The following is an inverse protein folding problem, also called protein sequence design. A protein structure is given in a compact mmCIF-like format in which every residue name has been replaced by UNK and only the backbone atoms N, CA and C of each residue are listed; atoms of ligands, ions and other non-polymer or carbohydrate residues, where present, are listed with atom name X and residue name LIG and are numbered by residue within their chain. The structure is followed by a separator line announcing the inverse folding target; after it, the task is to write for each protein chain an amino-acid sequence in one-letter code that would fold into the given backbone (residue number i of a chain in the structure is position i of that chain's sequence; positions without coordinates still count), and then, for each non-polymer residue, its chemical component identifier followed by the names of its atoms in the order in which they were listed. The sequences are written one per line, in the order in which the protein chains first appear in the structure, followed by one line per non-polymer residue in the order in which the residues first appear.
data_IF_821316819895
#
_entry.id   IF_821316819895
#
_cell.length_a   1.000
_cell.length_b   1.000
_cell.length_c   1.000
_cell.angle_alpha   90.00
_cell.angle_beta   90.00
_cell.angle_gamma   90.00
#
_symmetry.space_group_name_H-M   'P 1'
#
loop_
_entity.id
_entity.type
_entity.pdbx_description
1 polymer ?
#
# COMPACT_ATOMS: atom_id res chain seq x y z
N UNK A 1 -13.46 6.14 -1.44
CA UNK A 1 -13.08 6.55 -0.02
C UNK A 1 -12.18 5.72 0.36
N UNK A 2 -11.40 6.47 1.25
CA UNK A 2 -10.16 5.66 1.74
C UNK A 2 -10.04 4.71 2.91
N UNK A 3 -9.57 3.88 3.42
CA UNK A 3 -9.59 2.77 5.11
C UNK A 3 -9.35 3.90 5.77
N UNK A 4 -9.72 4.00 7.40
CA UNK A 4 -9.52 4.29 8.51
C UNK A 4 -7.99 4.48 8.40
N UNK A 5 -7.11 5.25 8.75
CA UNK A 5 -5.95 5.06 9.31
C UNK A 5 -6.10 5.84 10.53
N UNK A 6 -4.93 5.53 11.95
CA UNK A 6 -4.86 6.35 13.02
C UNK A 6 -3.58 6.47 13.67
N UNK A 7 -2.88 7.28 13.78
CA UNK A 7 -1.54 7.13 14.80
C UNK A 7 -1.56 7.05 16.61
N UNK A 8 -1.52 5.79 16.80
CA UNK A 8 -1.68 5.41 18.56
C UNK A 8 -0.20 6.31 18.42
N UNK A 9 -0.32 6.92 19.79
CA UNK A 9 0.95 7.04 20.53
C UNK A 9 1.33 6.47 21.70
N UNK A 10 2.04 5.89 22.20
CA UNK A 10 2.66 5.31 23.34
C UNK A 10 4.01 5.95 23.87
N UNK A 11 3.95 6.36 25.04
CA UNK A 11 4.71 7.03 26.19
C UNK A 11 6.05 5.48 26.68
N UNK A 12 7.10 5.46 27.06
CA UNK A 12 7.61 4.72 28.03
C UNK A 12 8.08 5.91 28.88
N UNK A 13 8.25 6.32 29.96
CA UNK A 13 8.82 7.01 31.43
C UNK A 13 8.68 8.37 31.00
N UNK A 14 7.70 8.61 29.97
CA UNK A 14 7.75 10.15 29.75
C UNK A 14 8.42 10.65 28.43
N UNK A 15 9.06 9.93 28.18
CA UNK A 15 10.38 10.71 27.40
C UNK A 15 10.63 10.25 26.19
N UNK A 16 10.23 8.78 25.57
CA UNK A 16 10.20 7.75 25.05
C UNK A 16 9.17 7.47 23.98
N UNK A 17 8.78 8.64 23.00
CA UNK A 17 7.61 8.19 22.30
C UNK A 17 7.73 7.01 21.28
N UNK A 18 6.93 6.17 21.04
CA UNK A 18 6.42 5.13 20.05
C UNK A 18 5.47 5.39 19.46
N UNK A 19 5.45 5.83 18.17
CA UNK A 19 4.07 6.21 17.41
C UNK A 19 3.79 5.13 16.35
N UNK A 20 2.60 3.95 16.63
CA UNK A 20 1.82 2.90 15.94
C UNK A 20 0.98 3.75 14.94
N UNK A 21 1.15 2.86 13.88
CA UNK A 21 0.21 3.37 12.61
C UNK A 21 -1.15 2.23 12.88
N UNK A 22 -2.51 2.29 13.10
CA UNK A 22 -3.07 1.42 12.92
C UNK A 22 -4.40 2.19 11.16
N UNK A 23 -3.88 0.93 10.77
CA UNK A 23 -4.58 1.21 9.08
C UNK A 23 -5.73 -0.09 9.49
N UNK A 24 -7.13 -0.04 9.18
CA UNK A 24 -8.08 -0.48 9.05
C UNK A 24 -7.62 -1.87 7.12
N UNK A 25 -8.35 -3.17 7.90
CA UNK A 25 -7.61 -3.85 6.87
C UNK A 25 -9.23 -4.48 6.49
N UNK A 26 -9.24 -4.56 4.92
CA UNK A 26 -10.72 -4.96 4.64
C UNK A 26 -10.60 -6.45 3.43
N UNK A 27 -11.73 -7.35 3.40
CA UNK A 27 -11.30 -8.42 2.12
C UNK A 27 -10.51 -8.25 1.35
N UNK A 28 -9.73 -9.07 0.48
CA UNK A 28 -8.93 -8.70 -0.57
C UNK A 28 -10.05 -8.27 -2.00
N UNK A 29 -9.63 -7.36 -2.69
CA UNK A 29 -9.87 -7.34 -3.81
C UNK A 29 -9.91 -8.21 -5.11
N UNK A 30 -8.86 -9.19 -4.75
CA UNK A 30 -8.59 -10.33 -5.06
C UNK A 30 -9.90 -11.38 -4.93
N UNK A 31 -10.28 -11.62 -3.79
CA UNK A 31 -11.45 -12.51 -3.43
C UNK A 31 -12.78 -12.56 -4.29
N UNK A 32 -13.09 -11.27 -5.03
CA UNK A 32 -14.19 -11.33 -5.89
C UNK A 32 -14.07 -12.47 -7.21
N UNK A 33 -12.48 -13.03 -7.35
CA UNK A 33 -12.18 -13.42 -8.45
C UNK A 33 -11.51 -15.25 -7.77
N UNK A 34 -11.03 -15.17 -6.78
CA UNK A 34 -10.51 -16.16 -6.21
C UNK A 34 -11.43 -16.82 -5.00
N UNK A 35 -10.96 -18.06 -4.23
CA UNK A 35 -11.12 -18.27 -3.06
C UNK A 35 -10.91 -17.53 -1.83
N UNK A 36 -12.15 -17.19 -1.19
CA UNK A 36 -11.56 -16.08 -0.04
C UNK A 36 -10.70 -16.35 0.87
N UNK A 37 -9.64 -15.57 1.86
CA UNK A 37 -8.77 -16.09 2.43
C UNK A 37 -8.96 -16.90 3.65
N UNK A 38 -8.20 -17.65 4.03
CA UNK A 38 -8.51 -18.63 5.35
C UNK A 38 -8.53 -17.86 6.52
N UNK A 39 -7.77 -16.66 6.50
CA UNK A 39 -8.12 -15.71 7.97
C UNK A 39 -9.37 -15.13 7.84
N UNK A 40 -9.43 -15.71 9.35
CA UNK A 40 -10.76 -15.25 9.95
C UNK A 40 -10.66 -13.46 10.75
N UNK A 41 -9.42 -12.79 10.30
CA UNK A 41 -9.20 -11.34 10.04
C UNK A 41 -8.55 -10.67 9.08
N UNK A 42 -9.23 -9.97 8.65
CA UNK A 42 -7.83 -9.16 7.13
C UNK A 42 -7.13 -8.40 7.87
N UNK A 43 -6.45 -8.00 8.94
CA UNK A 43 -5.31 -7.65 9.65
C UNK A 43 -4.77 -8.41 9.72
N UNK A 44 -5.30 -9.45 10.43
CA UNK A 44 -4.39 -11.00 10.42
C UNK A 44 -3.64 -11.45 9.33
N UNK A 45 -4.61 -11.75 8.14
CA UNK A 45 -4.01 -11.74 6.40
C UNK A 45 -2.93 -10.88 6.03
N UNK A 46 -2.90 -9.33 6.23
CA UNK A 46 -2.38 -8.30 5.76
C UNK A 46 -0.76 -8.73 6.99
N UNK A 47 -0.73 -9.09 7.73
CA UNK A 47 0.62 -8.90 8.46
C UNK A 47 1.45 -10.45 8.05
N UNK A 48 0.51 -11.62 8.15
CA UNK A 48 1.46 -12.61 7.85
C UNK A 48 1.43 -12.58 6.31
N UNK A 49 0.94 -11.81 5.35
CA UNK A 49 1.65 -11.17 3.71
C UNK A 49 2.78 -11.00 4.14
N UNK A 50 2.58 -9.55 5.00
CA UNK A 50 4.20 -8.70 5.13
C UNK A 50 5.21 -9.72 5.55
N UNK A 51 4.54 -10.48 6.87
CA UNK A 51 6.18 -11.39 7.25
C UNK A 51 6.67 -12.18 6.12
N UNK A 52 5.71 -13.00 5.47
CA UNK A 52 5.88 -13.99 4.28
C UNK A 52 6.80 -13.29 3.44
N UNK A 53 6.34 -12.28 2.78
CA UNK A 53 7.05 -11.77 1.70
C UNK A 53 8.39 -10.99 1.94
N UNK A 54 8.35 -10.19 3.61
CA UNK A 54 9.49 -9.44 3.60
C UNK A 54 10.42 -10.19 3.96
N UNK A 55 12.05 -9.66 3.42
CA UNK A 55 12.86 -10.08 4.32
C UNK A 55 13.38 -10.03 6.07
N UNK A 56 12.59 -8.60 6.44
CA UNK A 56 12.78 -8.28 7.86
C UNK A 56 11.73 -7.59 7.87
N UNK A 57 10.71 -7.98 8.78
CA UNK A 57 9.56 -7.54 9.06
C UNK A 57 9.88 -6.39 10.29
N UNK A 58 8.70 -5.26 10.41
CA UNK A 58 8.51 -4.61 11.91
C UNK A 58 8.09 -5.44 12.79
N UNK A 59 8.67 -5.66 14.09
CA UNK A 59 8.38 -5.94 15.54
C UNK A 59 7.43 -5.85 16.11
N UNK A 60 6.63 -4.84 15.65
CA UNK A 60 5.62 -3.94 15.99
C UNK A 60 4.09 -4.34 15.21
N UNK A 61 5.17 -4.97 14.00
CA UNK A 61 3.38 -5.86 13.50
C UNK A 61 2.06 -6.71 13.89
N UNK A 62 1.23 -6.43 14.00
CA UNK A 62 0.37 -6.39 14.80
C UNK A 62 -1.29 -7.05 14.33
N UNK A 63 -2.18 -7.44 14.68
CA UNK A 63 -3.28 -7.02 14.04
C UNK A 63 -4.54 -7.56 15.54
N UNK A 64 -5.85 -7.17 15.57
CA UNK A 64 -6.83 -6.13 16.02
C UNK A 64 -8.13 -6.36 15.24
N UNK A 65 -9.33 -6.64 16.09
CA UNK A 65 -10.38 -6.32 15.42
C UNK A 65 -11.15 -5.44 16.58
N UNK A 66 -11.83 -4.43 16.37
CA UNK A 66 -12.59 -3.26 17.39
C UNK A 66 -13.38 -4.04 17.76
N UNK A 67 -14.07 -4.19 19.06
CA UNK A 67 -15.14 -4.90 19.75
C UNK A 67 -16.23 -4.05 19.01
N UNK A 68 -15.87 -2.06 19.37
CA UNK A 68 -17.22 -1.17 18.83
C UNK A 68 -17.83 -1.16 17.86
N UNK A 69 -16.99 -1.26 16.43
CA UNK A 69 -17.28 -1.36 15.35
C UNK A 69 -17.04 -2.61 14.45
N UNK A 70 -16.29 -3.68 15.04
CA UNK A 70 -16.15 -5.02 13.95
C UNK A 70 -15.44 -5.03 12.94
N UNK A 71 -14.75 -3.85 12.64
CA UNK A 71 -13.94 -3.49 11.96
C UNK A 71 -12.34 -4.44 12.34
N UNK A 72 -11.77 -4.56 11.55
CA UNK A 72 -10.49 -5.43 11.16
C UNK A 72 -9.06 -4.14 10.96
N UNK A 73 -8.24 -4.32 11.55
CA UNK A 73 -7.13 -3.25 11.44
C UNK A 73 -5.75 -3.95 11.99
N UNK A 74 -4.76 -3.77 10.92
CA UNK A 74 -3.31 -3.96 11.16
C UNK A 74 -2.59 -2.89 12.20
N UNK A 75 -1.55 -3.39 12.44
CA UNK A 75 -0.54 -2.21 13.48
C UNK A 75 0.99 -1.99 12.91
N UNK A 76 1.29 -1.17 12.61
CA UNK A 76 2.57 -1.12 12.47
C UNK A 76 3.56 -0.01 13.00
N UNK A 77 4.56 0.12 13.07
CA UNK A 77 5.79 1.51 13.74
C UNK A 77 5.11 2.39 12.16
N UNK A 78 5.03 3.73 12.94
CA UNK A 78 5.43 4.71 11.84
C UNK A 78 6.35 5.28 11.71
N UNK A 79 6.66 4.46 10.56
CA UNK A 79 8.13 5.37 9.63
C UNK A 79 7.87 7.08 9.68
N UNK A 80 8.70 7.46 10.20
CA UNK A 80 9.13 9.24 10.09
C UNK A 80 9.46 9.39 9.14
N UNK A 81 10.87 8.52 8.94
CA UNK A 81 11.72 8.68 7.67
C UNK A 81 11.52 7.94 6.42
N UNK A 82 10.47 8.87 5.76
CA UNK A 82 10.43 8.26 4.53
C UNK A 82 11.01 8.63 3.35
N UNK A 83 11.61 8.40 2.82
CA UNK A 83 12.34 8.06 1.55
C UNK A 83 11.78 8.08 0.33
N UNK A 84 11.47 8.73 -0.25
CA UNK A 84 10.93 8.68 -2.06
C UNK A 84 12.13 9.01 -2.72
N UNK A 85 12.24 8.02 -4.33
CA UNK A 85 13.35 8.58 -5.15
C UNK A 85 12.50 9.04 -6.24
N UNK A 86 12.95 10.46 -6.33
CA UNK A 86 12.69 11.32 -7.51
C UNK A 86 12.94 10.54 -8.90
N UNK A 87 12.48 9.46 -9.34
CA UNK A 87 12.25 9.19 -10.96
C UNK A 87 12.55 9.90 -11.94
N UNK A 88 11.81 10.76 -11.92
CA UNK A 88 11.79 12.10 -13.09
C UNK A 88 12.89 12.23 -12.95
N UNK A 89 13.81 12.70 -12.38
CA UNK A 89 15.43 12.81 -12.32
C UNK A 89 15.89 12.00 -12.81
N UNK A 90 15.85 10.70 -12.60
CA UNK A 90 16.93 9.82 -12.63
C UNK A 90 17.28 9.43 -14.56
N UNK A 91 18.74 9.45 -14.08
CA UNK A 91 19.47 9.10 -15.59
C UNK A 91 19.21 7.91 -15.91
N UNK A 92 19.37 7.32 -17.95
CA UNK A 92 18.74 6.03 -18.18
C UNK A 92 19.34 5.04 -16.89
N UNK A 93 21.01 4.94 -16.37
CA UNK A 93 21.68 4.11 -15.47
C UNK A 93 21.55 4.41 -14.55
N UNK A 94 20.98 5.16 -13.71
CA UNK A 94 20.17 4.95 -12.63
C UNK A 94 18.87 4.04 -12.58
N UNK A 95 17.89 4.48 -13.59
CA UNK A 95 16.54 3.75 -13.53
C UNK A 95 16.76 2.36 -13.69
N UNK A 96 17.59 1.41 -14.90
CA UNK A 96 18.04 0.42 -15.25
C UNK A 96 18.33 -0.15 -14.10
N UNK A 97 19.54 0.52 -12.91
CA UNK A 97 19.86 0.47 -11.08
C UNK A 97 18.41 0.28 -10.51
N UNK A 98 17.49 0.92 -10.51
CA UNK A 98 16.43 1.01 -9.52
C UNK A 98 15.35 -0.17 -10.27
N UNK A 99 15.73 -0.25 -11.37
CA UNK A 99 14.14 -1.36 -12.13
C UNK A 99 14.70 -2.92 -11.85
N UNK A 100 16.19 -2.87 -11.86
CA UNK A 100 17.12 -4.43 -11.26
C UNK A 100 16.67 -4.04 -9.83
N UNK A 101 16.94 -3.32 -8.74
CA UNK A 101 16.80 -3.57 -7.29
C UNK A 101 15.26 -3.86 -7.47
N UNK A 102 14.21 -3.45 -7.75
CA UNK A 102 12.96 -3.83 -7.82
C UNK A 102 12.63 -5.20 -8.18
N UNK A 103 13.25 -5.34 -9.41
CA UNK A 103 12.90 -7.09 -9.84
C UNK A 103 13.90 -7.52 -8.93
N UNK A 104 14.70 -7.90 -8.50
CA UNK A 104 14.88 -8.92 -7.16
C UNK A 104 14.18 -8.45 -6.25
N UNK A 105 13.87 -7.81 -5.44
CA UNK A 105 12.96 -7.30 -4.44
C UNK A 105 11.36 -8.29 -4.67
N UNK A 106 10.84 -8.34 -5.85
CA UNK A 106 10.09 -8.91 -6.42
C UNK A 106 10.14 -10.43 -6.36
N UNK A 107 11.22 -10.72 -7.00
CA UNK A 107 11.97 -12.31 -7.28
C UNK A 107 12.10 -12.99 -5.82
N UNK A 108 12.59 -12.16 -4.65
CA UNK A 108 12.74 -12.83 -3.52
C UNK A 108 11.84 -12.79 -2.42
N UNK A 109 10.64 -11.79 -3.27
CA UNK A 109 9.02 -12.17 -2.26
C UNK A 109 8.32 -13.05 -2.92
N UNK A 110 8.46 -13.22 -4.31
CA UNK A 110 7.34 -14.40 -4.94
C UNK A 110 8.44 -15.91 -4.60
N UNK A 111 9.17 -15.87 -4.57
CA UNK A 111 10.14 -17.14 -3.96
C UNK A 111 10.09 -17.72 -2.75
N UNK A 112 9.25 -16.58 -1.75
CA UNK A 112 8.86 -17.27 -0.58
C UNK A 112 7.43 -17.62 -0.62
N UNK A 113 6.82 -17.05 -1.39
CA UNK A 113 5.44 -17.30 -1.20
C UNK A 113 5.04 -18.39 -2.13
N UNK A 114 5.86 -18.63 -3.18
CA UNK A 114 5.29 -19.43 -3.93
C UNK A 114 6.48 -21.10 -4.12
N UNK A 115 6.38 -21.51 -4.71
CA UNK A 115 7.71 -22.84 -5.27
C UNK A 115 8.29 -21.99 -6.27
N UNK A 116 10.04 -21.52 -5.99
CA UNK A 116 10.81 -20.95 -6.70
C UNK A 116 11.06 -21.47 -7.76
N UNK A 117 11.30 -23.23 -8.14
CA UNK A 117 11.60 -24.30 -8.62
C UNK A 117 10.66 -24.19 -9.61
N UNK A 118 9.23 -24.33 -9.68
CA UNK A 118 7.75 -24.14 -10.60
C UNK A 118 7.50 -22.33 -11.24
N UNK A 119 8.13 -21.38 -10.80
CA UNK A 119 8.33 -20.14 -11.09
C UNK A 119 10.05 -19.85 -12.06
N UNK A 120 10.90 -20.52 -12.04
CA UNK A 120 12.06 -20.75 -12.39
C UNK A 120 11.64 -21.17 -13.86
N UNK A 121 11.12 -22.78 -13.29
CA UNK A 121 10.37 -23.29 -14.83
C UNK A 121 9.26 -22.59 -15.57
N UNK A 122 8.73 -22.22 -14.90
CA UNK A 122 7.77 -21.10 -16.10
C UNK A 122 8.56 -20.44 -16.89
N UNK A 123 9.46 -19.08 -16.21
CA UNK A 123 9.84 -18.83 -16.99
C UNK A 123 10.58 -18.68 -17.88
N UNK A 124 11.37 -19.84 -17.46
CA UNK A 124 12.47 -20.46 -18.56
C UNK A 124 13.45 -20.20 -19.00
N UNK A 125 13.92 -20.20 -19.97
CA UNK A 125 15.46 -19.55 -20.42
C UNK A 125 15.31 -18.71 -21.56
N UNK A 126 14.18 -18.48 -22.18
CA UNK A 126 14.24 -17.25 -23.55
C UNK A 126 13.74 -16.33 -22.92
N UNK A 127 13.59 -14.93 -23.31
CA UNK A 127 13.02 -13.74 -23.15
C UNK A 127 11.75 -13.74 -23.82
N UNK A 128 10.68 -14.95 -23.64
CA UNK A 128 9.67 -14.72 -24.08
C UNK A 128 8.95 -13.47 -22.99
N UNK A 129 8.96 -13.93 -21.71
CA UNK A 129 8.75 -13.38 -20.19
C UNK A 129 8.51 -11.72 -20.68
N UNK A 130 10.35 -11.42 -20.91
CA UNK A 130 10.47 -9.85 -20.73
C UNK A 130 9.84 -9.19 -22.10
N UNK A 131 9.60 -10.00 -23.03
CA UNK A 131 9.40 -9.76 -24.61
C UNK A 131 7.52 -9.13 -24.15
N UNK A 132 7.22 -10.07 -22.85
CA UNK A 132 5.67 -10.14 -22.95
C UNK A 132 5.51 -8.98 -21.65
N UNK A 133 6.12 -8.79 -21.02
CA UNK A 133 5.97 -7.72 -19.98
C UNK A 133 6.05 -6.44 -20.08
N UNK A 134 7.19 -6.49 -21.46
CA UNK A 134 7.19 -5.13 -22.09
C UNK A 134 6.28 -5.21 -22.73
N UNK A 135 5.55 -5.52 -23.77
CA UNK A 135 4.37 -5.17 -24.18
C UNK A 135 3.44 -5.08 -23.69
N UNK A 136 3.31 -5.39 -22.64
CA UNK A 136 2.16 -4.98 -20.88
C UNK A 136 2.04 -3.63 -20.81
N UNK A 137 3.63 -3.51 -20.86
CA UNK A 137 4.16 -1.82 -19.63
C UNK A 137 3.57 -1.16 -20.77
N UNK A 138 3.91 -1.03 -22.24
CA UNK A 138 3.92 0.06 -23.03
C UNK A 138 2.28 0.25 -23.24
N UNK A 139 1.70 -1.00 -23.82
CA UNK A 139 0.13 -1.16 -23.84
C UNK A 139 -0.54 -0.32 -22.44
N UNK A 140 -0.28 -0.75 -21.21
CA UNK A 140 -0.83 -0.56 -19.84
C UNK A 140 -0.35 1.29 -19.64
N UNK A 141 0.79 1.65 -20.25
CA UNK A 141 0.76 3.16 -20.06
C UNK A 141 -0.04 3.97 -20.66
N UNK A 142 -0.38 3.60 -22.36
CA UNK A 142 -1.60 4.23 -22.95
C UNK A 142 -2.55 4.02 -22.13
N UNK A 143 -3.27 2.89 -21.89
CA UNK A 143 -4.43 2.39 -21.09
C UNK A 143 -4.32 3.86 -20.29
N UNK A 144 -3.27 3.79 -19.40
CA UNK A 144 -3.67 4.39 -18.00
C UNK A 144 -3.88 6.48 -18.20
N UNK A 145 -2.92 6.78 -19.32
CA UNK A 145 -3.48 7.78 -19.87
C UNK A 145 -4.69 8.20 -19.95
N UNK A 146 -5.02 7.40 -20.85
CA UNK A 146 -6.36 7.60 -21.70
C UNK A 146 -7.59 7.53 -20.30
N UNK A 147 -7.47 6.54 -19.17
CA UNK A 147 -7.97 6.32 -18.14
C UNK A 147 -8.21 7.28 -17.43
N UNK A 148 -6.66 8.40 -16.96
CA UNK A 148 -6.69 9.39 -16.69
C UNK A 148 -7.41 10.46 -16.76
N UNK A 149 -7.37 10.39 -18.37
CA UNK A 149 -7.87 11.69 -19.31
C UNK A 149 -9.51 11.22 -18.94
N UNK A 150 -9.77 10.53 -18.99
CA UNK A 150 -11.52 9.92 -18.87
C UNK A 150 -11.98 10.59 -17.78
N UNK A 151 -11.15 10.34 -16.16
CA UNK A 151 -11.49 10.56 -15.09
C UNK A 151 -11.39 11.78 -15.10
N UNK A 152 -10.06 12.52 -15.41
CA UNK A 152 -9.91 14.11 -14.87
C UNK A 152 -11.23 15.06 -15.47
N UNK A 153 -11.80 14.42 -17.55
CA UNK A 153 -12.86 14.96 -17.64
C UNK A 153 -14.00 14.76 -17.01
N UNK A 154 -14.47 13.82 -16.25
CA UNK A 154 -15.61 13.45 -15.40
C UNK A 154 -15.57 14.11 -14.00
N UNK A 155 -14.06 14.45 -13.92
CA UNK A 155 -14.35 15.35 -12.34
C UNK A 155 -14.50 16.79 -12.99
N UNK A 156 -13.98 17.63 -13.90
CA UNK A 156 -14.61 18.39 -14.15
C UNK A 156 -16.03 18.69 -14.79
N UNK A 157 -16.79 17.36 -15.64
CA UNK A 157 -17.88 17.70 -16.15
C UNK A 157 -19.07 17.64 -15.04
N UNK A 158 -18.44 17.47 -13.39
CA UNK A 158 -18.71 17.42 -12.37
C UNK A 158 -20.01 16.11 -12.07
N UNK A 159 -19.15 14.83 -12.77
CA UNK A 159 -20.35 13.63 -13.13
C UNK A 159 -19.66 12.95 -11.77
N UNK A 160 -18.24 13.21 -10.97
CA UNK A 160 -17.31 12.75 -9.90
C UNK A 160 -17.49 13.71 -8.87
N UNK A 161 -17.70 13.66 -7.83
CA UNK A 161 -17.23 14.49 -6.88
C UNK A 161 -16.00 14.44 -6.19
N UNK A 162 -15.06 15.56 -6.87
CA UNK A 162 -13.88 15.77 -6.04
C UNK A 162 -13.59 16.48 -4.82
N UNK A 163 -12.95 16.44 -3.41
CA UNK A 163 -13.03 17.08 -2.72
C UNK A 163 -11.72 18.35 -3.16
N UNK A 164 -12.36 19.47 -3.02
CA UNK A 164 -11.11 20.43 -3.12
C UNK A 164 -10.18 20.46 -1.67
N UNK A 165 -8.82 20.61 -2.19
CA UNK A 165 -7.82 20.10 -0.47
C UNK A 165 -8.22 21.81 0.15
N UNK A 166 -8.96 22.65 -0.14
CA UNK A 166 -9.35 23.82 0.77
C UNK A 166 -10.52 23.37 1.33
N UNK A 167 -11.42 22.77 1.14
CA UNK A 167 -12.41 21.92 2.12
C UNK A 167 -11.87 21.17 3.15
N UNK A 168 -10.38 20.17 3.23
CA UNK A 168 -10.16 19.58 3.94
C UNK A 168 -9.40 20.47 5.14
N UNK A 169 -8.97 21.72 4.62
CA UNK A 169 -8.76 22.55 5.95
C UNK A 169 -9.33 23.41 6.52
N UNK A 170 -10.95 23.35 6.25
CA UNK A 170 -11.88 24.42 6.96
C UNK A 170 -12.54 23.03 7.95
N UNK A 171 -12.35 21.64 7.40
CA UNK A 171 -12.93 21.03 8.53
C UNK A 171 -11.97 20.64 9.19
N UNK A 172 -10.67 20.65 9.34
CA UNK A 172 -10.19 20.69 10.39
C UNK A 172 -9.67 22.00 11.43
N UNK A 173 -9.98 22.89 11.18
CA UNK A 173 -10.01 24.09 11.93
C UNK A 173 -11.96 24.04 12.69
N UNK A 174 -12.83 23.58 12.19
CA UNK A 174 -13.88 23.48 13.09
C UNK A 174 -13.82 22.36 14.24
N UNK A 175 -12.96 21.68 14.47
CA UNK A 175 -12.81 20.71 15.63
C UNK A 175 -11.86 20.78 17.01
N UNK A 176 -11.14 21.93 16.45
CA UNK A 176 -10.25 22.82 17.66
C UNK A 176 -11.18 23.49 18.38
N UNK A 177 -12.05 23.86 18.24
CA UNK A 177 -13.02 25.29 19.06
C UNK A 177 -13.94 24.59 20.46
N UNK A 178 -13.36 22.90 21.19
CA UNK A 178 -14.56 22.86 21.99
C UNK A 178 -13.81 22.46 23.00
N UNK A 179 -12.74 23.57 23.87
CA UNK A 179 -12.64 23.06 25.20
C UNK A 179 -12.73 24.05 26.03
N UNK A 180 -13.74 24.41 26.36
CA UNK A 180 -14.15 25.16 27.15
C UNK A 180 -13.49 24.94 29.01
N UNK A 181 -13.35 25.59 29.54
CA UNK A 181 -12.51 25.70 31.04
C UNK A 181 -13.21 24.78 32.04
N UNK A 182 -12.88 23.63 32.78
CA UNK A 182 -12.58 23.00 33.62
C UNK A 182 -11.71 22.52 34.59
#
# INVERSE_FOLDING_TARGET
MGTRCYVALFMADGESPLFLQVKEAQASVLEAYLAPSDYGNHGQRVVCGQRLLQSASDIFLGWSRSVASGFDFYVRQLRDMKGSFDIDGFSFEELDTYARACGIALACSMSKAGDPAAIAGYVGKSNALDDAMQRFALAYAERNEADYAAFAAAVRDGQVEAADESDSISHRRGTETRRGPR
#
